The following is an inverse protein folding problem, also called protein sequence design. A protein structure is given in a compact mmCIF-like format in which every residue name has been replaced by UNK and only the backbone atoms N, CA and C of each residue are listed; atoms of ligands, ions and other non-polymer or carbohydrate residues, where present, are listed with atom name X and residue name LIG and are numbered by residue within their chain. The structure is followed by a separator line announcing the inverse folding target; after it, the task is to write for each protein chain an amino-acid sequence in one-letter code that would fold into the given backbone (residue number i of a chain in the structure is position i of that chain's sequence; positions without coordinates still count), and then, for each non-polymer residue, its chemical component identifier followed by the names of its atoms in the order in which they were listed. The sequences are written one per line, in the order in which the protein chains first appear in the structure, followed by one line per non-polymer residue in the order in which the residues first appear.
data_IF_502134663831
#
_entry.id   IF_502134663831
#
_cell.length_a   1.000
_cell.length_b   1.000
_cell.length_c   1.000
_cell.angle_alpha   90.00
_cell.angle_beta   90.00
_cell.angle_gamma   90.00
#
_symmetry.space_group_name_H-M   'P 1'
#
loop_
_entity.id
_entity.type
_entity.pdbx_description
1 polymer ?
#
# COMPACT_ATOMS: atom_id res chain seq x y z
N UNK A 1 4.04 27.11 -9.24
CA UNK A 1 2.70 27.28 -8.81
C UNK A 1 2.73 27.73 -7.36
N UNK A 2 1.57 28.11 -6.89
CA UNK A 2 1.74 28.87 -5.56
C UNK A 2 1.38 27.53 -4.51
N UNK A 3 2.09 27.77 -3.68
CA UNK A 3 2.31 26.93 -2.16
C UNK A 3 0.94 26.43 -2.57
N UNK A 4 -0.34 27.14 -1.71
CA UNK A 4 -1.89 27.08 -1.33
C UNK A 4 -2.57 26.23 -2.59
N UNK A 5 -1.88 26.37 -4.02
CA UNK A 5 -2.93 25.97 -4.99
C UNK A 5 -2.67 24.33 -5.52
N UNK A 6 -1.84 23.36 -4.30
CA UNK A 6 -1.69 22.43 -4.08
C UNK A 6 -1.98 21.51 -2.51
N UNK A 7 -2.51 20.39 -2.49
CA UNK A 7 -2.26 19.47 -1.20
C UNK A 7 -1.05 18.74 -1.34
N UNK A 8 0.13 18.91 0.00
CA UNK A 8 1.13 18.16 -0.35
C UNK A 8 1.13 17.27 1.15
N UNK A 9 1.17 15.79 0.74
CA UNK A 9 1.17 14.79 1.42
C UNK A 9 2.70 13.92 2.23
N UNK A 10 3.18 13.98 2.98
CA UNK A 10 4.28 13.52 2.94
C UNK A 10 4.36 12.39 4.40
N UNK A 11 4.86 11.67 4.51
CA UNK A 11 5.16 10.33 5.49
C UNK A 11 6.05 10.12 6.71
N UNK A 12 6.04 10.24 7.88
CA UNK A 12 7.23 9.78 8.64
C UNK A 12 7.90 8.29 8.25
N UNK A 13 9.39 8.78 7.76
CA UNK A 13 9.96 8.14 7.04
C UNK A 13 11.69 8.52 7.18
N UNK A 14 12.47 7.55 7.12
CA UNK A 14 13.86 7.75 6.55
C UNK A 14 14.16 7.11 6.26
N UNK A 15 15.55 7.65 5.20
CA UNK A 15 16.32 6.58 4.55
C UNK A 15 16.67 5.07 4.67
N UNK A 16 16.37 4.76 6.05
CA UNK A 16 16.65 3.35 6.41
C UNK A 16 15.21 2.74 6.87
N UNK A 17 14.29 3.24 6.62
CA UNK A 17 13.34 2.47 7.29
C UNK A 17 12.17 3.67 7.81
N UNK A 18 10.93 2.76 8.54
CA UNK A 18 10.04 3.80 9.23
C UNK A 18 10.34 3.64 10.90
N UNK A 19 9.61 5.11 11.42
CA UNK A 19 10.30 5.11 12.64
C UNK A 19 9.16 3.96 13.64
N UNK A 20 9.59 3.38 14.86
CA UNK A 20 9.40 2.26 15.45
C UNK A 20 8.51 2.99 16.50
N UNK A 21 7.85 2.63 17.32
CA UNK A 21 6.87 2.60 18.07
C UNK A 21 8.13 3.02 19.63
N UNK A 22 7.83 4.08 20.56
CA UNK A 22 8.78 4.54 21.39
C UNK A 22 9.53 5.82 20.64
N UNK A 23 9.83 5.82 19.52
CA UNK A 23 10.35 6.84 19.08
C UNK A 23 10.30 8.21 19.54
N UNK A 24 10.85 9.10 20.12
CA UNK A 24 11.11 10.48 20.78
C UNK A 24 10.26 11.30 19.82
N UNK A 25 9.35 12.21 20.53
CA UNK A 25 8.90 13.26 19.74
C UNK A 25 9.69 14.54 19.07
N UNK A 26 11.10 15.02 19.75
CA UNK A 26 12.20 15.65 18.66
C UNK A 26 12.40 14.60 17.55
N UNK A 27 13.00 13.52 17.88
CA UNK A 27 13.18 12.80 16.41
C UNK A 27 12.04 12.65 15.79
N UNK A 28 10.40 12.35 15.59
CA UNK A 28 9.55 12.87 14.56
C UNK A 28 9.50 14.24 14.49
N UNK A 29 9.98 15.31 14.98
CA UNK A 29 10.02 16.66 14.51
C UNK A 29 11.49 16.48 13.76
N UNK A 30 12.56 16.26 13.58
CA UNK A 30 13.75 15.97 13.06
C UNK A 30 13.19 15.54 11.72
N UNK A 31 12.56 14.38 11.69
CA UNK A 31 12.20 13.63 10.25
C UNK A 31 11.06 14.52 9.33
N UNK A 32 10.32 15.58 10.06
CA UNK A 32 9.78 16.12 9.71
C UNK A 32 10.55 17.47 8.40
N UNK A 33 11.71 17.85 9.73
CA UNK A 33 12.11 19.34 9.15
C UNK A 33 13.32 18.77 8.48
N UNK A 34 13.77 17.28 8.05
CA UNK A 34 14.23 16.79 6.63
C UNK A 34 13.36 16.77 5.82
N UNK A 35 12.52 16.37 5.90
CA UNK A 35 11.43 16.12 5.24
C UNK A 35 11.07 17.64 3.93
N UNK A 36 10.83 18.80 4.77
CA UNK A 36 10.43 20.02 4.31
C UNK A 36 11.62 20.40 3.63
N UNK A 37 12.90 20.75 4.13
CA UNK A 37 14.04 20.61 3.86
C UNK A 37 14.67 20.03 2.23
N UNK A 38 13.98 18.85 2.06
CA UNK A 38 14.27 18.23 0.90
C UNK A 38 13.08 18.41 -0.43
N UNK A 39 11.92 19.18 0.21
CA UNK A 39 10.67 19.59 -0.46
C UNK A 39 10.88 20.90 -0.71
N UNK A 40 11.39 21.86 -0.64
CA UNK A 40 12.00 23.36 0.15
C UNK A 40 10.57 24.39 0.18
N UNK A 41 9.90 23.79 1.23
CA UNK A 41 8.91 24.62 1.92
C UNK A 41 8.56 24.19 3.51
N UNK A 42 7.72 25.17 3.69
CA UNK A 42 7.68 25.35 5.51
C UNK A 42 6.77 24.14 6.02
N UNK A 43 6.15 24.01 4.78
CA UNK A 43 4.66 23.14 5.68
C UNK A 43 4.26 21.78 4.82
N UNK A 44 3.79 21.16 5.23
CA UNK A 44 2.55 19.83 4.68
C UNK A 44 1.65 20.36 4.78
N UNK A 45 0.90 19.56 3.96
CA UNK A 45 -0.34 19.48 4.46
C UNK A 45 -1.25 18.82 5.15
N UNK A 46 -0.26 16.89 5.08
CA UNK A 46 -0.79 16.04 5.72
C UNK A 46 0.91 14.91 6.35
N UNK A 47 0.71 14.41 7.31
CA UNK A 47 1.73 13.95 7.27
C UNK A 47 1.03 12.16 7.89
N UNK A 48 1.66 11.12 7.23
CA UNK A 48 1.30 9.82 7.64
C UNK A 48 2.35 9.04 8.23
N UNK A 49 1.98 8.20 9.36
CA UNK A 49 2.39 7.14 10.18
C UNK A 49 2.61 6.49 8.55
N UNK A 50 3.85 5.92 8.37
CA UNK A 50 3.76 5.15 7.06
C UNK A 50 3.98 3.48 7.10
N UNK A 51 3.10 3.13 6.41
CA UNK A 51 3.08 1.12 6.55
C UNK A 51 2.68 0.74 7.78
N UNK A 52 2.19 1.37 8.55
CA UNK A 52 1.57 0.94 10.00
C UNK A 52 0.79 -0.31 9.99
N UNK A 53 1.53 -1.35 10.18
CA UNK A 53 0.73 -2.73 10.79
C UNK A 53 0.72 -2.95 11.98
N UNK A 54 0.98 -2.05 13.00
CA UNK A 54 1.40 -2.57 14.49
C UNK A 54 0.39 -1.24 15.39
N UNK A 55 -0.67 -2.03 16.06
CA UNK A 55 -1.12 -1.16 17.06
C UNK A 55 -0.52 0.07 18.12
N UNK A 56 0.57 -0.58 18.88
CA UNK A 56 1.48 0.17 19.48
C UNK A 56 2.15 1.42 18.61
N UNK A 57 2.49 0.98 17.77
CA UNK A 57 3.36 1.95 16.89
C UNK A 57 2.36 3.09 16.23
N UNK A 58 1.03 2.71 16.13
CA UNK A 58 0.00 3.90 15.36
C UNK A 58 -0.96 4.40 16.67
N UNK A 59 -0.75 4.23 17.78
CA UNK A 59 -1.44 4.90 18.85
C UNK A 59 -0.22 5.15 20.18
N UNK A 60 1.40 5.48 19.21
CA UNK A 60 2.15 5.64 20.21
C UNK A 60 1.81 7.57 20.83
N UNK A 61 2.20 7.86 22.03
CA UNK A 61 1.72 8.86 22.61
C UNK A 61 2.74 10.03 21.70
N UNK A 62 3.58 9.79 21.74
CA UNK A 62 4.86 10.31 20.86
C UNK A 62 4.43 11.04 19.69
N UNK A 63 4.17 10.03 18.64
CA UNK A 63 3.35 10.51 17.48
C UNK A 63 2.26 11.34 17.58
N UNK A 64 1.34 11.37 18.36
CA UNK A 64 0.13 12.11 18.79
C UNK A 64 0.47 13.96 19.17
N UNK A 65 1.49 14.13 20.19
CA UNK A 65 2.35 14.86 20.56
C UNK A 65 3.34 15.76 20.15
N UNK A 66 4.17 14.65 18.75
CA UNK A 66 4.79 15.69 17.86
C UNK A 66 3.79 16.05 16.96
N UNK A 67 3.26 15.33 16.50
CA UNK A 67 2.13 15.75 15.52
C UNK A 67 1.60 17.24 16.25
N UNK A 68 0.97 17.43 17.09
CA UNK A 68 0.19 18.51 17.74
C UNK A 68 1.39 19.55 18.26
N UNK A 69 2.83 19.69 18.43
CA UNK A 69 3.70 20.38 18.06
C UNK A 69 4.15 21.03 16.87
N UNK A 70 4.02 20.24 15.75
CA UNK A 70 4.20 20.35 14.85
C UNK A 70 2.74 21.21 13.68
N UNK A 71 1.92 21.14 14.32
CA UNK A 71 0.56 21.93 13.23
C UNK A 71 0.30 23.06 14.55
N UNK A 72 1.03 23.39 15.69
CA UNK A 72 0.92 24.65 16.54
C UNK A 72 2.01 25.23 15.78
N UNK A 73 2.86 24.83 15.31
CA UNK A 73 3.92 25.20 15.06
C UNK A 73 3.88 25.83 13.17
N UNK A 74 2.83 25.32 12.41
CA UNK A 74 2.36 25.42 11.43
C UNK A 74 3.04 24.61 9.52
N UNK A 75 3.47 23.16 10.58
CA UNK A 75 4.24 22.82 9.84
C UNK A 75 4.21 21.44 9.00
N UNK A 76 2.68 21.33 10.13
CA UNK A 76 1.54 20.41 9.35
C UNK A 76 0.22 20.62 9.81
N UNK A 77 -0.65 20.33 9.11
CA UNK A 77 -2.55 20.47 9.11
C UNK A 77 -2.73 19.10 9.55
N UNK A 78 -2.61 18.41 8.49
CA UNK A 78 -3.44 16.50 9.37
C UNK A 78 -2.34 16.04 9.45
N UNK A 79 -3.41 14.69 10.43
CA UNK A 79 -2.53 13.43 10.21
C UNK A 79 -3.24 12.11 10.10
N UNK A 80 -2.07 11.47 9.39
CA UNK A 80 -3.15 10.27 9.07
C UNK A 80 -1.60 9.22 9.15
N UNK A 81 -2.47 8.30 8.58
CA UNK A 81 -2.02 7.07 8.50
C UNK A 81 -2.25 6.00 7.50
N UNK A 82 -0.75 5.07 7.00
CA UNK A 82 -1.35 4.47 5.80
C UNK A 82 -1.08 3.10 6.02
N UNK A 83 -2.00 2.05 5.67
CA UNK A 83 -1.49 0.88 5.79
C UNK A 83 -2.02 -0.10 4.95
N UNK A 84 -1.27 -1.52 4.86
CA UNK A 84 -1.48 -2.73 3.85
C UNK A 84 -1.78 -3.50 5.11
N UNK A 85 -2.47 -5.00 4.36
CA UNK A 85 -2.73 -6.18 5.11
C UNK A 85 -1.38 -6.66 5.24
N UNK A 86 -1.55 -7.50 6.21
CA UNK A 86 -2.47 -8.27 6.52
C UNK A 86 -3.31 -7.76 7.75
N UNK A 87 -2.74 -6.77 8.83
CA UNK A 87 -3.64 -6.25 9.87
C UNK A 87 -4.22 -4.97 9.75
N UNK A 88 -4.54 -4.15 8.20
CA UNK A 88 -5.18 -3.22 7.74
C UNK A 88 -6.01 -2.98 8.47
N UNK A 89 -7.15 -3.84 8.85
CA UNK A 89 -8.67 -3.70 9.48
C UNK A 89 -8.41 -3.56 10.84
N UNK A 90 -7.53 -4.38 11.28
CA UNK A 90 -7.43 -3.86 12.62
C UNK A 90 -7.13 -2.84 13.12
N UNK A 91 -6.03 -1.71 11.99
CA UNK A 91 -4.94 -0.39 12.14
C UNK A 91 -6.18 0.29 12.02
N UNK A 92 -7.06 0.11 11.02
CA UNK A 92 -8.04 1.02 10.27
C UNK A 92 -9.24 0.82 11.69
N UNK A 93 -9.68 -0.21 12.11
CA UNK A 93 -10.65 0.66 13.18
C UNK A 93 -9.76 1.11 14.44
N UNK A 94 -8.71 0.41 14.73
CA UNK A 94 -8.39 1.05 15.83
C UNK A 94 -8.02 2.93 15.89
N UNK A 95 -7.44 3.17 14.49
CA UNK A 95 -7.85 4.39 14.22
C UNK A 95 -8.35 5.13 14.11
N UNK A 96 -9.48 4.73 13.73
CA UNK A 96 -10.98 5.18 14.01
C UNK A 96 -11.58 5.81 15.89
N UNK A 97 -11.49 4.16 16.11
CA UNK A 97 -11.28 4.27 17.73
C UNK A 97 -11.34 5.07 18.33
N UNK A 98 -9.79 5.67 18.23
CA UNK A 98 -9.02 7.06 18.15
C UNK A 98 -9.57 8.02 18.55
N UNK A 99 -9.88 8.67 17.01
CA UNK A 99 -10.63 9.83 17.13
C UNK A 99 -9.37 10.62 16.77
N UNK A 100 -8.00 10.36 16.54
CA UNK A 100 -7.14 10.92 16.65
C UNK A 100 -6.34 11.15 15.08
N UNK A 101 -7.07 10.80 14.05
CA UNK A 101 -6.75 10.52 12.11
C UNK A 101 -7.75 11.13 11.81
N UNK A 102 -6.87 12.63 11.32
CA UNK A 102 -8.09 12.99 9.85
C UNK A 102 -7.99 12.07 8.81
N UNK A 103 -7.17 11.29 8.26
CA UNK A 103 -6.90 10.63 6.99
C UNK A 103 -6.29 8.85 6.92
N UNK A 104 -6.93 8.17 6.58
CA UNK A 104 -6.27 6.86 6.31
C UNK A 104 -6.45 6.70 4.97
N UNK A 105 -4.85 6.24 4.62
CA UNK A 105 -4.76 5.52 3.25
C UNK A 105 -4.10 3.79 3.30
N UNK A 106 -5.23 3.40 2.43
CA UNK A 106 -5.65 1.92 2.63
C UNK A 106 -5.51 1.32 0.88
N UNK A 107 -5.11 0.47 1.08
CA UNK A 107 -5.08 -0.76 -0.35
C UNK A 107 -6.27 -0.89 -0.91
N UNK A 108 -6.66 -0.64 -1.59
CA UNK A 108 -8.58 -0.65 -2.14
C UNK A 108 -8.24 -0.86 -3.92
N UNK A 109 -9.18 -1.40 -3.90
CA UNK A 109 -9.20 -1.90 -5.78
C UNK A 109 -9.98 -3.35 -6.13
N UNK A 110 -10.44 -3.33 -7.09
CA UNK A 110 -11.75 -3.98 -7.33
C UNK A 110 -11.30 -5.84 -6.65
N UNK A 111 -12.50 -6.80 -6.29
CA UNK A 111 -11.97 -7.84 -5.68
C UNK A 111 -10.81 -8.28 -4.40
N UNK A 112 -10.84 -6.79 -4.00
CA UNK A 112 -10.52 -6.48 -2.12
C UNK A 112 -10.89 -7.55 -1.54
N UNK A 113 -10.00 -7.51 -0.28
CA UNK A 113 -10.50 -8.41 1.10
C UNK A 113 -12.06 -8.07 1.09
N UNK A 114 -12.87 -8.78 2.02
CA UNK A 114 -14.11 -8.10 2.26
C UNK A 114 -14.05 -7.62 3.97
N UNK A 115 -14.78 -6.51 4.13
CA UNK A 115 -15.65 -6.19 5.18
C UNK A 115 -14.40 -4.71 4.92
N UNK A 116 -13.72 -4.38 4.05
CA UNK A 116 -12.89 -3.33 3.70
C UNK A 116 -13.74 -1.99 3.72
N UNK A 117 -15.06 -1.93 2.79
CA UNK A 117 -15.97 -1.26 2.95
C UNK A 117 -16.60 -0.43 4.05
N UNK A 118 -17.16 -1.45 4.67
CA UNK A 118 -17.66 -1.10 6.24
C UNK A 118 -16.32 -0.73 7.04
N UNK A 119 -15.33 -0.66 6.71
CA UNK A 119 -14.59 -0.20 7.88
C UNK A 119 -14.49 1.65 7.28
N UNK A 120 -14.59 1.36 5.37
CA UNK A 120 -14.52 3.06 5.03
C UNK A 120 -15.37 3.54 5.38
N UNK A 121 -16.52 2.91 5.08
CA UNK A 121 -17.45 4.10 5.68
C UNK A 121 -18.21 4.12 7.13
N UNK A 122 -17.48 3.43 8.26
CA UNK A 122 -17.26 3.31 9.51
C UNK A 122 -16.51 4.86 9.52
N UNK A 123 -15.24 4.78 9.07
CA UNK A 123 -14.63 6.15 8.86
C UNK A 123 -15.21 7.37 8.20
N UNK A 124 -15.93 7.03 7.51
CA UNK A 124 -16.60 8.35 7.25
C UNK A 124 -17.89 9.21 8.35
N UNK A 125 -18.52 7.97 8.48
CA UNK A 125 -20.01 8.20 9.72
C UNK A 125 -19.09 8.26 10.79
N UNK A 126 -18.56 7.86 11.10
CA UNK A 126 -17.83 8.05 13.03
C UNK A 126 -16.98 9.23 13.19
N UNK A 127 -15.98 9.61 12.25
CA UNK A 127 -15.29 10.75 12.50
C UNK A 127 -14.96 11.56 11.23
N UNK A 128 -15.74 11.70 10.49
CA UNK A 128 -15.54 12.54 9.00
C UNK A 128 -13.86 12.59 8.78
N UNK A 129 -13.68 11.01 8.39
CA UNK A 129 -11.63 10.61 8.16
C UNK A 129 -12.03 10.82 6.73
N UNK A 130 -11.24 11.53 5.91
CA UNK A 130 -11.35 11.32 4.53
C UNK A 130 -10.15 9.89 4.45
N UNK A 131 -10.38 9.41 3.40
CA UNK A 131 -9.99 7.96 2.97
C UNK A 131 -9.24 8.19 1.38
N UNK A 132 -8.01 8.15 1.49
CA UNK A 132 -7.46 7.58 0.10
C UNK A 132 -6.58 6.34 -0.25
N UNK A 133 -8.02 5.93 -1.71
CA UNK A 133 -7.20 4.50 -2.18
C UNK A 133 -5.78 4.66 -2.66
N UNK A 134 -5.05 3.94 -2.18
CA UNK A 134 -3.77 2.98 -2.82
C UNK A 134 -3.91 1.55 -3.93
N UNK A 135 -3.13 1.40 -4.30
CA UNK A 135 -2.68 0.29 -5.42
C UNK A 135 -4.18 -0.39 -6.03
N UNK A 136 -4.96 1.04 -6.40
CA UNK A 136 -6.02 0.94 -7.23
C UNK A 136 -5.85 -0.26 -8.62
N UNK A 137 -4.88 -0.74 -8.87
CA UNK A 137 -4.69 -1.31 -10.17
C UNK A 137 -4.68 -2.88 -10.31
N UNK A 138 -4.32 -3.04 -8.76
CA UNK A 138 -4.48 -4.67 -8.69
C UNK A 138 -3.29 -5.24 -9.01
N UNK A 139 -1.70 -4.46 -8.72
CA UNK A 139 -0.09 -4.83 -9.40
C UNK A 139 -0.53 -4.79 -10.94
N UNK A 140 -1.34 -4.54 -12.13
CA UNK A 140 -1.76 -4.20 -13.21
C UNK A 140 -0.45 -2.50 -13.18
N UNK A 141 -0.34 -3.13 -14.55
CA UNK A 141 0.66 -1.78 -15.42
C UNK A 141 0.07 -1.24 -16.50
N UNK A 142 0.41 0.01 -16.45
CA UNK A 142 -0.62 0.51 -17.89
C UNK A 142 0.30 -0.08 -19.16
N UNK A 143 1.71 -0.82 -18.65
CA UNK A 143 2.73 -1.68 -19.88
C UNK A 143 3.13 -3.26 -19.68
N UNK A 144 1.87 -3.56 -18.67
CA UNK A 144 2.10 -5.09 -17.97
C UNK A 144 0.56 -6.10 -17.66
N UNK A 145 0.10 -6.02 -18.85
CA UNK A 145 -1.23 -6.17 -19.67
C UNK A 145 -1.05 -7.65 -20.09
N UNK A 146 0.10 -8.37 -20.46
CA UNK A 146 0.35 -9.00 -21.55
C UNK A 146 -0.97 -10.18 -21.31
N UNK A 147 -1.44 -10.24 -22.43
CA UNK A 147 -2.81 -10.91 -22.72
C UNK A 147 -3.88 -9.74 -22.41
N UNK A 148 -3.55 -8.73 -22.44
CA UNK A 148 -4.71 -7.95 -21.88
C UNK A 148 -4.76 -6.16 -22.48
N UNK A 149 -3.99 -6.39 -23.47
CA UNK A 149 -3.72 -5.82 -24.91
C UNK A 149 -4.14 -4.66 -24.87
N UNK A 150 -5.52 -5.01 -25.59
CA UNK A 150 -6.57 -4.35 -26.45
C UNK A 150 -7.15 -3.25 -25.53
N UNK A 151 -7.20 -3.76 -24.05
CA UNK A 151 -7.93 -3.15 -23.07
C UNK A 151 -7.28 -2.62 -21.43
N UNK A 152 -6.29 -2.01 -21.96
CA UNK A 152 -5.30 -1.72 -21.29
C UNK A 152 -5.74 -0.09 -20.73
N UNK A 153 -6.03 0.57 -21.22
CA UNK A 153 -6.44 2.13 -21.31
C UNK A 153 -7.96 1.90 -20.77
N UNK A 154 -8.52 0.67 -20.66
CA UNK A 154 -10.16 0.60 -20.36
C UNK A 154 -9.87 0.11 -18.71
N UNK A 155 -8.79 -0.75 -18.40
CA UNK A 155 -8.41 -1.29 -17.17
C UNK A 155 -8.41 -0.12 -15.96
N UNK A 156 -7.64 0.69 -16.75
CA UNK A 156 -6.78 1.64 -15.55
C UNK A 156 -8.41 2.51 -15.21
N UNK A 157 -8.96 3.15 -16.47
CA UNK A 157 -10.06 4.02 -16.19
C UNK A 157 -11.26 2.78 -15.24
N UNK A 158 -11.21 1.79 -15.84
CA UNK A 158 -12.56 0.96 -14.91
C UNK A 158 -12.25 1.09 -13.56
N UNK A 159 -10.81 0.74 -13.23
CA UNK A 159 -10.41 0.49 -11.93
C UNK A 159 -10.66 1.96 -11.17
N UNK A 160 -10.28 2.80 -11.42
CA UNK A 160 -10.42 4.07 -10.81
C UNK A 160 -11.69 4.55 -10.83
N UNK A 161 -12.42 4.28 -11.68
CA UNK A 161 -13.87 3.91 -11.67
C UNK A 161 -14.66 3.57 -10.44
N UNK A 162 -14.36 2.35 -10.26
CA UNK A 162 -14.79 1.41 -9.54
C UNK A 162 -14.53 1.91 -7.70
N UNK A 163 -12.98 2.47 -7.75
CA UNK A 163 -12.49 2.96 -6.47
C UNK A 163 -13.44 3.95 -6.16
N UNK A 164 -13.89 5.25 -7.40
CA UNK A 164 -14.27 6.35 -7.10
C UNK A 164 -16.42 6.10 -7.04
N UNK A 165 -16.29 4.20 -7.36
CA UNK A 165 -18.22 4.32 -6.91
C UNK A 165 -18.41 3.93 -5.65
N UNK A 166 -16.88 3.91 -4.83
CA UNK A 166 -17.57 4.23 -3.41
C UNK A 166 -17.43 5.55 -2.59
N UNK A 167 -19.14 6.35 -2.49
CA UNK A 167 -19.00 7.39 -1.70
C UNK A 167 -18.47 7.93 -0.41
N UNK A 168 -17.75 7.05 -0.03
CA UNK A 168 -16.97 7.10 1.28
C UNK A 168 -14.98 7.12 0.96
N UNK A 169 -14.69 6.94 -0.35
CA UNK A 169 -13.44 7.34 -0.48
C UNK A 169 -13.68 8.38 -1.87
N UNK A 170 -12.21 9.57 -0.52
CA UNK A 170 -12.08 10.85 -0.82
C UNK A 170 -11.66 10.78 -1.80
N UNK A 171 -10.31 10.13 -2.27
CA UNK A 171 -9.34 10.41 -3.79
C UNK A 171 -8.60 9.07 -3.98
N UNK A 172 -7.80 8.69 -4.55
CA UNK A 172 -7.31 8.24 -5.07
C UNK A 172 -5.25 8.31 -5.27
N UNK A 173 -4.63 7.55 -4.85
CA UNK A 173 -2.94 7.73 -4.57
C UNK A 173 -2.84 7.24 -5.99
N UNK A 174 -2.26 7.80 -7.35
CA UNK A 174 -1.89 6.98 -8.31
C UNK A 174 -0.63 7.04 -8.69
N UNK A 175 0.16 5.79 -9.52
CA UNK A 175 1.20 6.15 -10.02
C UNK A 175 1.30 6.43 -11.53
N UNK A 176 2.05 7.24 -12.20
CA UNK A 176 2.25 7.15 -13.17
C UNK A 176 3.49 7.67 -13.98
N UNK A 177 4.08 6.60 -14.91
CA UNK A 177 5.15 7.39 -15.34
C UNK A 177 5.49 8.14 -16.62
N UNK A 178 4.05 8.04 -17.48
CA UNK A 178 3.71 9.10 -18.72
C UNK A 178 3.25 9.64 -19.04
N UNK A 179 2.91 11.04 -19.32
CA UNK A 179 1.99 12.15 -19.18
C UNK A 179 0.24 11.84 -19.81
N UNK A 180 0.46 10.90 -20.81
CA UNK A 180 -0.58 10.11 -21.29
C UNK A 180 -1.64 9.69 -20.21
N UNK A 181 -0.93 8.93 -19.26
CA UNK A 181 -1.40 8.23 -18.14
C UNK A 181 -2.06 9.36 -16.87
N UNK A 182 -1.79 10.64 -17.40
CA UNK A 182 -2.85 11.72 -16.72
C UNK A 182 -3.96 11.59 -17.44
N UNK A 183 -4.11 11.87 -18.45
CA UNK A 183 -5.15 12.09 -19.45
C UNK A 183 -6.21 11.25 -19.13
N UNK A 184 -6.03 10.01 -19.34
CA UNK A 184 -6.69 8.38 -19.18
C UNK A 184 -7.39 8.40 -16.95
N UNK A 185 -6.57 9.19 -16.26
CA UNK A 185 -6.71 8.93 -14.99
C UNK A 185 -7.53 10.43 -15.19
N UNK A 186 -7.46 11.48 -15.22
CA UNK A 186 -8.61 12.79 -15.64
C UNK A 186 -9.78 12.53 -16.46
N UNK A 187 -9.85 11.69 -17.11
CA UNK A 187 -10.92 11.17 -17.88
C UNK A 187 -11.90 10.49 -16.82
N UNK A 188 -11.67 9.44 -16.61
CA UNK A 188 -11.76 8.57 -14.98
C UNK A 188 -12.29 9.30 -13.68
N UNK A 189 -11.65 10.35 -13.13
CA UNK A 189 -12.30 11.03 -11.94
C UNK A 189 -13.59 11.76 -12.08
N UNK A 190 -14.05 11.06 -10.95
CA UNK A 190 -15.41 11.07 -10.72
C UNK A 190 -16.46 10.55 -10.98
N UNK A 191 -16.50 9.23 -12.08
CA UNK A 191 -16.71 9.01 -12.80
C UNK A 191 -16.90 7.57 -12.24
N UNK A 192 -18.02 6.53 -12.49
CA UNK A 192 -18.67 4.92 -12.01
C UNK A 192 -18.29 4.28 -13.46
N UNK A 193 -18.01 3.22 -12.82
CA UNK A 193 -18.17 1.89 -13.70
C UNK A 193 -19.17 1.52 -14.39
N UNK A 194 -19.14 1.15 -15.55
CA UNK A 194 -20.55 0.51 -16.46
C UNK A 194 -20.26 -0.91 -16.19
N UNK A 195 -20.93 -1.63 -16.83
CA UNK A 195 -21.51 -3.54 -16.66
C UNK A 195 -20.14 -3.85 -17.46
N UNK A 196 -19.79 -3.24 -18.64
CA UNK A 196 -18.73 -3.66 -19.30
C UNK A 196 -17.33 -3.08 -19.13
N UNK A 197 -17.71 -2.51 -18.43
CA UNK A 197 -15.66 -1.86 -17.59
C UNK A 197 -15.63 -2.64 -16.29
N UNK A 198 -16.99 -3.07 -15.80
CA UNK A 198 -16.96 -4.10 -14.46
C UNK A 198 -16.56 -5.35 -15.16
N UNK A 199 -16.75 -6.11 -15.92
CA UNK A 199 -16.96 -7.37 -16.64
C UNK A 199 -15.09 -7.18 -17.28
N UNK A 200 -14.45 -5.99 -17.79
CA UNK A 200 -12.80 -5.80 -17.90
C UNK A 200 -12.41 -6.35 -16.37
N UNK A 201 -12.78 -5.78 -15.00
CA UNK A 201 -12.26 -5.96 -13.82
C UNK A 201 -12.39 -7.27 -13.74
N UNK A 202 -13.47 -8.07 -13.72
CA UNK A 202 -13.65 -9.45 -13.35
C UNK A 202 -12.71 -10.62 -14.33
N UNK A 203 -12.91 -10.09 -15.57
CA UNK A 203 -11.62 -10.84 -16.43
C UNK A 203 -9.79 -10.61 -16.28
N UNK A 204 -9.86 -9.52 -15.65
CA UNK A 204 -8.43 -9.41 -15.04
C UNK A 204 -8.19 -10.54 -14.06
N UNK A 205 -9.03 -10.04 -13.10
CA UNK A 205 -9.24 -10.79 -11.33
C UNK A 205 -8.88 -12.83 -12.07
N UNK A 206 -9.76 -12.82 -12.77
CA UNK A 206 -9.80 -14.18 -13.58
C UNK A 206 -8.43 -14.59 -14.23
N UNK A 207 -7.57 -13.57 -14.76
CA UNK A 207 -6.26 -14.07 -15.28
C UNK A 207 -5.31 -14.13 -14.39
N UNK A 208 -5.33 -13.02 -13.27
CA UNK A 208 -4.40 -13.14 -11.94
C UNK A 208 -4.78 -13.80 -10.74
N UNK A 209 -5.72 -14.60 -10.90
CA UNK A 209 -6.43 -15.42 -9.69
C UNK A 209 -4.79 -15.96 -8.91
N UNK A 210 -4.34 -16.91 -10.14
CA UNK A 210 -3.13 -18.10 -9.55
C UNK A 210 -1.78 -17.27 -9.32
N UNK A 211 -1.80 -16.26 -9.04
CA UNK A 211 -0.73 -15.76 -9.27
C UNK A 211 -0.51 -14.14 -8.56
N UNK A 212 -1.41 -13.74 -8.53
CA UNK A 212 -1.57 -12.19 -7.57
C UNK A 212 -2.15 -12.90 -5.99
N UNK A 213 -1.02 -12.71 -5.38
CA UNK A 213 -0.98 -12.54 -3.94
C UNK A 213 -1.42 -11.46 -3.45
N UNK A 214 -2.79 -10.92 -3.94
CA UNK A 214 -3.14 -9.66 -3.24
C UNK A 214 -4.64 -10.26 -2.21
N UNK A 215 -5.15 -9.86 -1.52
CA UNK A 215 -4.53 -8.76 -0.55
C UNK A 215 -3.63 -8.99 0.45
N UNK A 216 -2.06 -9.27 0.58
CA UNK A 216 -1.10 -9.94 0.83
C UNK A 216 -1.59 -10.66 2.38
N UNK A 217 -2.44 -11.43 2.41
CA UNK A 217 -3.60 -11.17 3.38
C UNK A 217 -3.11 -12.26 4.83
N UNK A 218 -2.39 -12.49 4.85
CA UNK A 218 -1.80 -13.39 6.12
C UNK A 218 -2.15 -14.69 6.39
N UNK A 219 -3.08 -15.25 5.76
CA UNK A 219 -3.93 -16.28 6.04
C UNK A 219 -3.23 -17.56 5.90
N UNK A 220 -1.78 -17.62 5.12
CA UNK A 220 -1.19 -18.52 4.87
C UNK A 220 0.32 -18.82 5.86
N UNK A 221 0.32 -17.68 6.74
CA UNK A 221 1.28 -17.18 7.68
C UNK A 221 1.23 -18.32 8.83
N UNK A 222 0.32 -18.52 9.37
CA UNK A 222 0.32 -19.73 10.53
C UNK A 222 1.05 -20.91 9.95
N UNK A 223 0.47 -21.39 8.74
CA UNK A 223 0.91 -22.32 7.72
C UNK A 223 2.40 -22.86 7.87
N UNK A 224 3.07 -21.73 8.26
CA UNK A 224 4.46 -21.56 7.68
C UNK A 224 5.40 -21.99 8.81
N UNK A 225 6.32 -23.64 8.58
CA UNK A 225 6.77 -23.77 10.12
C UNK A 225 8.31 -22.90 10.15
N UNK A 226 8.65 -22.61 9.43
CA UNK A 226 9.85 -21.45 9.23
C UNK A 226 9.14 -19.84 9.79
N UNK A 227 8.37 -20.00 9.92
CA UNK A 227 7.41 -18.26 9.77
C UNK A 227 7.77 -17.36 8.96
N UNK A 228 8.23 -17.56 7.82
CA UNK A 228 8.88 -16.44 6.61
C UNK A 228 7.56 -15.69 6.97
N UNK A 229 7.86 -14.47 6.56
CA UNK A 229 6.74 -13.35 6.06
C UNK A 229 6.32 -13.46 4.63
N UNK A 230 5.26 -14.45 4.39
CA UNK A 230 4.93 -14.57 2.67
C UNK A 230 4.66 -13.62 2.05
N UNK A 231 3.80 -13.01 2.81
CA UNK A 231 3.01 -11.54 2.82
C UNK A 231 4.08 -10.88 2.13
N UNK A 232 4.97 -10.52 2.21
CA UNK A 232 6.15 -9.69 2.40
C UNK A 232 7.09 -9.83 1.13
N UNK A 233 7.11 -11.57 1.19
CA UNK A 233 8.50 -11.91 0.33
C UNK A 233 7.68 -11.65 -1.08
N UNK A 234 5.76 -11.84 -1.59
CA UNK A 234 5.40 -11.64 -2.91
C UNK A 234 5.00 -10.11 -2.94
N UNK A 235 4.97 -9.59 -2.21
CA UNK A 235 4.73 -8.15 -2.04
C UNK A 235 5.85 -7.80 -2.52
N UNK A 236 7.64 -8.26 -2.11
CA UNK A 236 8.66 -7.79 -3.19
C UNK A 236 8.71 -8.07 -4.20
N UNK A 237 8.22 -9.66 -4.54
CA UNK A 237 8.07 -9.79 -5.77
C UNK A 237 7.50 -8.92 -6.39
N UNK A 238 6.12 -8.38 -5.87
CA UNK A 238 5.29 -7.81 -7.07
C UNK A 238 5.96 -5.99 -7.03
N UNK A 239 7.01 -5.55 -6.12
CA UNK A 239 7.77 -4.58 -6.77
C UNK A 239 9.08 -4.70 -7.92
N UNK A 240 9.32 -6.27 -7.79
CA UNK A 240 10.18 -6.05 -9.07
C UNK A 240 9.48 -6.26 -10.53
N UNK A 241 8.39 -7.34 -10.44
CA UNK A 241 8.00 -7.58 -11.52
C UNK A 241 6.98 -6.48 -12.45
N UNK A 242 6.24 -6.11 -11.51
CA UNK A 242 5.16 -5.12 -11.74
C UNK A 242 5.44 -3.98 -11.58
N UNK A 243 5.98 -3.25 -10.46
CA UNK A 243 5.96 -1.68 -10.46
C UNK A 243 7.69 -1.54 -11.02
N UNK A 244 8.42 -2.44 -11.63
CA UNK A 244 9.88 -1.82 -12.20
C UNK A 244 10.75 -1.28 -10.32
N UNK A 245 10.92 -1.65 -9.66
CA UNK A 245 11.35 -1.59 -8.53
C UNK A 245 12.39 -2.13 -7.99
N UNK A 246 13.13 -2.75 -9.39
CA UNK A 246 14.03 -3.80 -8.93
C UNK A 246 15.08 -3.82 -7.94
N UNK A 247 15.53 -2.13 -7.74
CA UNK A 247 16.60 -2.26 -6.54
C UNK A 247 15.91 -2.33 -5.05
N UNK A 248 14.38 -1.25 -5.04
CA UNK A 248 14.04 -1.51 -4.14
C UNK A 248 13.50 -2.71 -3.48
N UNK A 249 12.77 -3.74 -4.29
CA UNK A 249 12.69 -5.08 -3.97
C UNK A 249 13.71 -5.86 -3.58
N UNK A 250 14.78 -5.37 -4.09
CA UNK A 250 15.94 -6.72 -3.85
C UNK A 250 16.48 -5.93 -2.06
N UNK A 251 16.67 -4.66 -2.11
CA UNK A 251 17.05 -4.04 -0.70
C UNK A 251 16.28 -4.60 0.13
N UNK A 252 14.69 -4.51 0.04
CA UNK A 252 13.51 -4.16 1.04
C UNK A 252 13.65 -6.58 1.03
N UNK A 253 13.97 -7.14 0.13
CA UNK A 253 13.88 -8.52 0.33
C UNK A 253 15.45 -8.98 0.96
N UNK A 254 16.41 -8.29 1.35
CA UNK A 254 17.67 -8.40 1.77
C UNK A 254 17.64 -8.27 3.12
N UNK A 255 16.49 -7.06 3.58
CA UNK A 255 16.42 -7.04 5.02
C UNK A 255 15.50 -7.82 5.37
N UNK A 256 14.49 -8.59 5.05
CA UNK A 256 14.24 -9.49 5.83
C UNK A 256 14.81 -10.46 6.68
N UNK A 257 13.85 -10.35 8.02
CA UNK A 257 15.03 -11.18 8.67
C UNK A 257 15.16 -12.85 8.77
N UNK A 258 14.14 -13.53 8.13
CA UNK A 258 14.64 -14.79 6.90
C UNK A 258 13.73 -14.52 5.74
N UNK A 259 14.41 -14.97 4.93
CA UNK A 259 13.72 -15.28 3.81
C UNK A 259 13.47 -16.63 3.33
N UNK A 260 13.16 -16.32 1.63
CA UNK A 260 12.57 -18.02 1.32
C UNK A 260 13.59 -18.85 0.34
N UNK A 261 14.84 -18.56 1.07
CA UNK A 261 16.13 -20.26 0.62
C UNK A 261 15.23 -20.96 1.32
N UNK A 262 14.96 -21.42 2.14
CA UNK A 262 14.78 -22.80 2.94
C UNK A 262 13.48 -23.21 1.83
N UNK A 263 12.64 -22.37 1.24
CA UNK A 263 11.55 -23.05 0.45
C UNK A 263 11.60 -23.93 -0.50
N UNK A 264 13.00 -24.18 -1.05
CA UNK A 264 12.48 -25.25 -2.14
C UNK A 264 13.12 -26.99 -1.51
N UNK A 265 13.62 -26.99 -0.37
CA UNK A 265 13.32 -28.07 0.41
C UNK A 265 12.40 -28.32 1.62
N UNK A 266 11.70 -27.64 1.84
CA UNK A 266 10.29 -27.38 2.50
C UNK A 266 9.47 -28.46 1.67
N UNK A 267 8.61 -28.92 3.16
CA UNK A 267 7.14 -29.77 3.17
C UNK A 267 6.38 -29.25 2.47
N UNK A 268 6.31 -28.20 2.29
CA UNK A 268 5.38 -27.20 1.94
C UNK A 268 3.72 -27.08 1.79
N UNK A 269 3.45 -27.37 3.89
CA UNK A 269 2.52 -27.12 4.66
C UNK A 269 1.68 -25.86 4.54
N UNK A 270 2.08 -24.99 3.32
CA UNK A 270 1.15 -23.58 3.18
C UNK A 270 0.51 -24.26 2.29
N UNK A 271 0.60 -25.32 1.47
CA UNK A 271 0.00 -26.11 0.53
C UNK A 271 -1.72 -25.71 0.89
N UNK A 272 -2.54 -25.31 0.03
CA UNK A 272 -4.20 -25.05 0.40
C UNK A 272 -4.50 -23.88 0.96
N UNK A 273 -3.35 -23.15 2.14
CA UNK A 273 -3.76 -22.19 2.64
C UNK A 273 -4.27 -20.91 2.25
N UNK A 274 -3.51 -20.62 1.05
CA UNK A 274 -4.37 -19.76 0.12
C UNK A 274 -5.79 -19.62 0.17
N UNK A 275 -6.59 -19.08 0.10
CA UNK A 275 -7.73 -18.94 -0.18
C UNK A 275 -7.75 -18.30 -1.67
N UNK A 276 -6.68 -17.72 -2.60
CA UNK A 276 -6.70 -17.40 -3.58
C UNK A 276 -6.52 -18.67 -4.57
N UNK A 277 -5.97 -19.87 -3.81
CA UNK A 277 -5.04 -20.87 -4.66
C UNK A 277 -3.73 -20.25 -5.12
N UNK A 278 -3.10 -19.60 -4.72
CA UNK A 278 -1.80 -19.38 -5.14
C UNK A 278 -0.88 -20.36 -4.74
N UNK A 279 -0.20 -21.11 -5.33
CA UNK A 279 1.02 -21.75 -5.46
C UNK A 279 2.00 -21.72 -4.57
N UNK A 280 1.95 -21.27 -3.24
CA UNK A 280 2.69 -20.43 -2.30
C UNK A 280 4.71 -20.77 -2.24
N UNK A 281 4.82 -22.32 -2.39
CA UNK A 281 5.98 -22.45 -2.52
C UNK A 281 6.76 -22.34 -3.73
N UNK A 282 5.82 -22.61 -5.29
CA UNK A 282 6.67 -22.04 -6.27
C UNK A 282 6.96 -20.53 -5.78
N UNK A 283 5.92 -19.60 -5.33
CA UNK A 283 6.02 -18.59 -5.43
C UNK A 283 6.93 -17.94 -4.64
N UNK A 284 7.57 -18.74 -4.18
CA UNK A 284 8.37 -18.27 -2.99
C UNK A 284 9.69 -18.50 -2.98
N UNK A 285 10.06 -19.57 -3.90
CA UNK A 285 11.43 -19.93 -4.85
C UNK A 285 11.53 -19.17 -5.97
N UNK A 286 10.40 -18.82 -6.24
CA UNK A 286 10.81 -18.27 -7.75
C UNK A 286 11.13 -16.64 -6.85
N UNK A 287 10.33 -15.98 -5.80
CA UNK A 287 10.64 -14.63 -5.35
C UNK A 287 12.15 -14.83 -4.82
N UNK A 288 12.69 -15.97 -4.01
CA UNK A 288 14.26 -16.03 -3.70
C UNK A 288 14.73 -15.86 -5.40
N UNK A 289 14.39 -16.90 -6.17
CA UNK A 289 15.51 -16.86 -6.91
C UNK A 289 15.64 -15.50 -7.83
N UNK A 290 14.48 -14.60 -7.76
CA UNK A 290 14.29 -13.45 -8.74
C UNK A 290 15.27 -12.01 -7.75
N UNK A 291 15.72 -12.65 -6.21
CA UNK A 291 15.72 -11.07 -5.59
C UNK A 291 16.39 -11.47 -4.72
N UNK A 292 17.24 -12.98 -4.69
CA UNK A 292 18.43 -13.02 -4.03
C UNK A 292 19.95 -13.07 -5.07
N UNK A 293 19.84 -11.69 -5.64
CA UNK A 293 21.09 -11.31 -6.70
C UNK A 293 22.50 -11.27 -5.17
N UNK A 294 23.20 -11.96 -5.03
CA UNK A 294 24.39 -12.16 -4.29
C UNK A 294 25.12 -11.19 -5.29
N UNK A 295 26.31 -10.34 -5.53
CA UNK A 295 27.12 -10.56 -5.90
C UNK A 295 28.06 -11.51 -6.38
N UNK A 296 28.16 -11.75 -7.44
CA UNK A 296 28.91 -12.75 -8.09
C UNK A 296 30.45 -12.46 -7.12
N UNK A 297 30.45 -13.11 -6.40
CA UNK A 297 32.38 -12.80 -5.97
C UNK A 297 32.72 -12.49 -7.15
N UNK A 298 33.86 -11.71 -7.30
CA UNK A 298 34.60 -11.54 -8.59
C UNK A 298 36.07 -11.72 -8.03
#
# INVERSE_FOLDING_TARGET
VPRESFFLATKWCTPIGHLPAGTSVERYKEVVEESLGRLGTDYVDLIHVHSCDELDRLLDPNVHEAFAQLKAEGKARFLGFSSHTPNLLDVANAAIDSGKFDVMMLAYHHGIWPGLSDVIGRASREQDMGVVAMKTLKGAKHHGLEGFEDEQDSYAQAALKWVHGDPNVSCAVISFFDLQHVDEYLYASGKTPNADEVAVLDKYDSLTADTYCAPHCGACLSSCPEKLAINDVLRHRMYFEDYRSERQAIDLYAGLKRNASVCAECSAPCTGSCPFGIRIQERMVGAHELLDVRPTAS
#
